data_IF_983452009160
#
_entry.id   IF_983452009160
#
_cell.length_a   1.000
_cell.length_b   1.000
_cell.length_c   1.000
_cell.angle_alpha   90.00
_cell.angle_beta   90.00
_cell.angle_gamma   90.00
#
_symmetry.space_group_name_H-M   'P 1'
#
loop_
_entity.id
_entity.type
_entity.pdbx_description
1 polymer ?
#
# COMPACT_ATOMS: atom_id res chain seq x y z
N UNK A 1 -36.47 23.03 -27.41
CA UNK A 1 -35.54 22.41 -26.37
C UNK A 1 -35.62 21.32 -26.05
N UNK A 2 -34.61 19.88 -26.38
CA UNK A 2 -35.31 19.02 -25.75
C UNK A 2 -34.57 18.63 -24.39
N UNK A 3 -35.73 17.78 -23.86
CA UNK A 3 -35.37 17.43 -22.56
C UNK A 3 -33.88 17.28 -22.30
N UNK A 4 -32.83 16.45 -22.95
CA UNK A 4 -31.27 16.48 -22.80
C UNK A 4 -30.80 17.56 -21.96
N UNK A 5 -31.10 18.69 -21.73
CA UNK A 5 -30.97 19.75 -21.65
C UNK A 5 -31.03 20.42 -20.30
N UNK A 6 -32.05 19.71 -19.34
CA UNK A 6 -32.40 20.18 -18.55
C UNK A 6 -32.47 19.26 -17.17
N UNK A 7 -32.04 17.96 -17.29
CA UNK A 7 -31.61 17.35 -16.73
C UNK A 7 -33.12 15.98 -16.45
N UNK A 8 -32.43 14.80 -15.68
CA UNK A 8 -33.45 14.09 -15.41
C UNK A 8 -33.92 13.88 -13.99
N UNK A 9 -34.81 14.18 -13.21
CA UNK A 9 -35.41 14.15 -12.21
C UNK A 9 -35.54 12.64 -11.66
N UNK A 10 -35.06 12.58 -10.00
CA UNK A 10 -35.03 11.03 -9.81
C UNK A 10 -35.94 11.09 -7.83
N UNK A 11 -36.52 10.35 -7.95
CA UNK A 11 -37.15 10.20 -6.08
C UNK A 11 -36.10 9.28 -5.59
N UNK A 12 -36.54 9.66 -4.24
CA UNK A 12 -35.56 9.08 -2.84
C UNK A 12 -35.19 7.70 -3.34
N UNK A 13 -33.83 7.31 -3.28
CA UNK A 13 -34.00 5.65 -3.38
C UNK A 13 -33.67 5.67 -4.55
N UNK A 14 -34.13 6.23 -5.66
CA UNK A 14 -34.14 5.78 -7.16
C UNK A 14 -32.63 5.43 -7.67
N UNK A 15 -32.72 4.23 -8.30
CA UNK A 15 -31.48 4.15 -9.10
C UNK A 15 -30.83 4.63 -10.08
N UNK A 16 -30.20 5.39 -10.30
CA UNK A 16 -29.50 6.35 -11.80
C UNK A 16 -28.41 4.65 -12.29
N UNK A 17 -27.98 4.34 -11.45
CA UNK A 17 -27.39 3.13 -12.85
C UNK A 17 -26.96 2.18 -11.22
N UNK A 18 -26.56 0.60 -11.61
CA UNK A 18 -25.74 -0.15 -10.85
C UNK A 18 -24.73 -0.47 -10.94
N UNK A 19 -23.69 -1.25 -9.96
CA UNK A 19 -22.93 -1.64 -10.37
C UNK A 19 -22.39 -2.70 -11.33
N UNK A 20 -21.43 -2.78 -12.43
CA UNK A 20 -21.18 -3.62 -13.48
C UNK A 20 -22.46 -3.50 -14.98
N UNK A 21 -23.27 -2.49 -14.61
CA UNK A 21 -23.74 -1.90 -16.08
C UNK A 21 -23.08 -1.63 -16.95
N UNK A 22 -22.66 -1.38 -18.04
CA UNK A 22 -22.40 -0.54 -19.41
C UNK A 22 -22.37 0.99 -18.82
N UNK A 23 -21.69 1.74 -19.27
CA UNK A 23 -21.99 3.38 -18.75
C UNK A 23 -21.42 3.70 -20.42
N UNK A 24 -22.56 4.37 -21.04
CA UNK A 24 -22.17 5.19 -22.49
C UNK A 24 -21.88 6.92 -21.86
N UNK A 25 -22.27 7.35 -20.60
CA UNK A 25 -22.30 8.70 -20.47
C UNK A 25 -21.74 8.85 -18.97
N UNK A 26 -21.51 9.68 -18.35
CA UNK A 26 -21.24 10.43 -17.30
C UNK A 26 -22.58 11.96 -16.67
N UNK A 27 -22.28 11.82 -15.19
CA UNK A 27 -23.41 12.58 -14.87
C UNK A 27 -22.98 13.71 -13.93
N UNK A 28 -23.71 14.80 -13.72
CA UNK A 28 -23.41 15.98 -12.54
C UNK A 28 -24.68 16.29 -12.25
N UNK A 29 -24.83 16.12 -10.66
CA UNK A 29 -25.82 16.45 -9.99
C UNK A 29 -26.27 17.98 -9.67
N UNK A 30 -27.18 18.62 -10.44
CA UNK A 30 -27.70 19.66 -10.79
C UNK A 30 -28.26 20.48 -9.38
N UNK A 31 -29.12 19.14 -9.14
CA UNK A 31 -29.49 19.36 -7.28
C UNK A 31 -29.84 18.47 -6.59
N UNK A 32 -29.81 18.53 -5.22
CA UNK A 32 -29.92 17.30 -5.01
C UNK A 32 -28.99 16.48 -4.22
N UNK A 33 -28.76 15.14 -3.99
CA UNK A 33 -27.69 14.43 -3.43
C UNK A 33 -27.63 12.80 -4.43
N UNK A 34 -26.82 12.26 -4.63
CA UNK A 34 -26.26 11.29 -4.90
C UNK A 34 -25.68 10.23 -3.66
N UNK A 35 -26.31 8.98 -3.37
CA UNK A 35 -25.41 8.04 -2.86
C UNK A 35 -24.24 7.57 -4.10
N UNK A 36 -23.21 6.79 -3.68
CA UNK A 36 -22.48 5.70 -4.19
C UNK A 36 -22.18 4.74 -3.36
N UNK A 37 -23.10 3.63 -3.77
CA UNK A 37 -22.31 2.20 -2.98
C UNK A 37 -21.92 0.79 -4.10
N UNK A 38 -20.94 0.43 -3.35
CA UNK A 38 -20.51 -0.53 -3.83
C UNK A 38 -20.92 -2.32 -3.19
N UNK A 39 -20.79 -3.44 -3.66
CA UNK A 39 -21.13 -4.71 -3.03
C UNK A 39 -19.75 -4.83 -2.67
N UNK A 40 -20.09 -5.83 -1.39
CA UNK A 40 -18.71 -6.28 -0.57
C UNK A 40 -19.72 -7.32 0.53
N UNK A 41 -18.87 -8.32 0.66
CA UNK A 41 -19.23 -9.67 1.48
C UNK A 41 -20.17 -9.64 2.25
N UNK A 42 -19.34 -8.45 2.74
CA UNK A 42 -20.61 -7.83 4.49
C UNK A 42 -21.87 -7.02 4.00
N UNK A 43 -21.92 -6.92 3.19
CA UNK A 43 -23.18 -6.35 2.48
C UNK A 43 -22.79 -4.76 1.22
N UNK A 44 -23.78 -3.49 1.36
CA UNK A 44 -23.18 -2.29 0.43
C UNK A 44 -22.46 -1.81 0.98
N UNK A 45 -21.46 -1.00 0.97
CA UNK A 45 -20.68 -0.68 1.70
C UNK A 45 -20.96 1.03 0.93
N UNK A 46 -21.20 2.11 1.81
CA UNK A 46 -21.56 3.65 1.10
C UNK A 46 -19.70 4.01 0.78
N UNK A 47 -19.72 4.56 -0.21
CA UNK A 47 -18.29 5.01 -0.70
C UNK A 47 -18.56 6.55 -0.57
N UNK A 48 -19.60 7.15 -0.91
CA UNK A 48 -19.24 8.69 -0.97
C UNK A 48 -20.61 8.83 -1.11
N UNK A 49 -21.34 10.72 -0.48
CA UNK A 49 -22.73 11.24 -0.86
C UNK A 49 -22.10 12.43 -2.03
N UNK A 50 -22.82 12.07 -2.89
CA UNK A 50 -22.12 13.48 -3.52
C UNK A 50 -23.09 14.61 -3.68
N UNK A 51 -23.22 16.31 -3.76
CA UNK A 51 -23.72 17.04 -3.65
C UNK A 51 -23.77 18.08 -4.98
N UNK A 52 -24.57 19.28 -5.17
CA UNK A 52 -24.56 19.94 -6.43
C UNK A 52 -23.28 20.53 -7.27
N UNK A 53 -23.37 20.15 -8.01
CA UNK A 53 -21.90 20.38 -9.16
C UNK A 53 -20.65 18.76 -9.31
N UNK A 54 -21.03 18.01 -8.45
CA UNK A 54 -20.14 16.91 -8.26
C UNK A 54 -20.64 16.26 -9.35
N UNK A 55 -19.61 15.45 -10.09
CA UNK A 55 -19.43 14.57 -11.14
C UNK A 55 -19.39 13.15 -10.70
N UNK A 56 -20.32 12.34 -11.21
CA UNK A 56 -20.05 10.88 -11.39
C UNK A 56 -20.57 9.66 -12.28
N UNK A 57 -19.75 8.23 -12.13
CA UNK A 57 -20.12 7.79 -13.49
C UNK A 57 -19.17 7.92 -14.97
N UNK A 58 -17.89 9.21 -14.69
CA UNK A 58 -16.91 9.49 -15.44
C UNK A 58 -16.31 8.53 -16.09
N UNK A 59 -15.46 7.41 -15.26
CA UNK A 59 -14.83 6.29 -14.85
C UNK A 59 -15.16 5.20 -16.08
N UNK A 60 -16.70 4.85 -16.11
CA UNK A 60 -16.65 3.95 -17.45
C UNK A 60 -16.67 4.49 -18.91
N UNK A 61 -16.83 5.88 -18.88
CA UNK A 61 -16.79 6.39 -19.99
C UNK A 61 -15.68 7.25 -20.82
N UNK A 62 -14.56 7.21 -20.16
CA UNK A 62 -13.43 7.23 -20.38
C UNK A 62 -12.29 5.85 -20.13
N UNK A 63 -12.56 5.15 -19.30
CA UNK A 63 -11.70 3.83 -19.29
C UNK A 63 -12.61 2.60 -19.66
N UNK A 64 -13.30 2.56 -20.41
CA UNK A 64 -14.57 1.63 -20.96
C UNK A 64 -14.86 0.32 -20.32
N UNK A 65 -14.67 0.10 -19.20
CA UNK A 65 -14.94 -0.40 -17.77
C UNK A 65 -16.65 -0.46 -17.79
N UNK A 66 -16.97 -1.56 -17.11
CA UNK A 66 -18.35 -1.41 -16.62
C UNK A 66 -18.84 -0.71 -14.81
N UNK A 67 -19.52 0.04 -14.87
CA UNK A 67 -19.95 0.78 -13.81
C UNK A 67 -19.41 0.17 -12.72
N UNK A 68 -18.06 1.20 -11.58
CA UNK A 68 -16.92 0.47 -10.92
C UNK A 68 -18.54 0.44 -8.86
N UNK A 69 -19.44 1.08 -9.54
CA UNK A 69 -20.35 1.40 -7.89
C UNK A 69 -21.72 1.32 -8.84
N UNK A 70 -22.44 1.02 -7.71
CA UNK A 70 -24.12 1.82 -7.78
C UNK A 70 -24.42 3.36 -7.44
N UNK A 71 -24.97 3.86 -8.19
CA UNK A 71 -25.42 5.09 -8.08
C UNK A 71 -26.97 5.64 -7.83
N UNK A 72 -27.14 5.97 -6.48
CA UNK A 72 -28.80 6.32 -6.14
C UNK A 72 -29.18 7.63 -5.56
N UNK A 73 -30.50 7.87 -5.91
CA UNK A 73 -30.41 9.20 -5.54
C UNK A 73 -30.81 9.32 -4.17
N UNK A 74 -30.39 10.46 -2.90
CA UNK A 74 -31.04 11.02 -2.28
C UNK A 74 -31.66 11.60 -1.69
N UNK A 75 -33.30 11.69 -1.65
CA UNK A 75 -34.29 12.70 -1.82
C UNK A 75 -34.16 12.92 -3.41
N UNK A 76 -35.16 14.52 -3.60
CA UNK A 76 -35.30 14.62 -4.51
C UNK A 76 -34.20 15.45 -5.60
N UNK A 77 -33.35 14.66 -6.56
CA UNK A 77 -32.71 14.85 -6.98
C UNK A 77 -32.99 14.87 -8.50
N UNK A 78 -31.45 16.26 -9.13
CA UNK A 78 -32.02 16.11 -10.54
C UNK A 78 -30.42 16.17 -10.99
N UNK A 79 -30.51 15.68 -12.41
CA UNK A 79 -29.04 14.82 -12.88
C UNK A 79 -29.19 14.99 -14.12
N UNK A 80 -27.78 16.14 -14.47
CA UNK A 80 -27.42 16.09 -16.11
C UNK A 80 -26.91 15.00 -16.26
N UNK A 81 -27.25 13.92 -17.50
CA UNK A 81 -25.93 12.98 -18.25
C UNK A 81 -25.63 13.90 -19.29
N UNK A 82 -24.18 13.53 -19.58
CA UNK A 82 -23.72 13.90 -20.42
C UNK A 82 -22.55 12.81 -21.25
N UNK A 83 -23.20 12.57 -22.27
CA UNK A 83 -22.55 11.58 -23.20
C UNK A 83 -21.35 11.87 -23.78
N UNK A 84 -20.29 10.80 -24.37
CA UNK A 84 -18.79 11.56 -24.67
C UNK A 84 -18.96 12.71 -26.24
N UNK A 85 -20.31 12.62 -26.89
CA UNK A 85 -20.00 13.85 -28.10
C UNK A 85 -20.34 15.17 -27.21
N UNK A 86 -20.86 15.05 -26.49
CA UNK A 86 -21.74 16.79 -25.17
C UNK A 86 -20.51 16.87 -24.71
N UNK A 87 -20.23 15.97 -24.19
CA UNK A 87 -19.10 15.84 -23.34
C UNK A 87 -17.68 17.27 -23.88
N UNK A 88 -17.41 16.57 -25.29
CA UNK A 88 -16.56 17.62 -26.13
C UNK A 88 -16.90 19.15 -26.66
N UNK A 89 -18.15 19.04 -26.81
CA UNK A 89 -18.84 20.17 -26.71
C UNK A 89 -19.42 21.20 -25.74
N UNK A 90 -18.95 20.17 -24.73
CA UNK A 90 -19.66 21.66 -23.16
C UNK A 90 -17.80 21.58 -22.41
N UNK A 91 -17.18 21.02 -22.87
CA UNK A 91 -15.87 21.22 -22.62
C UNK A 91 -15.15 22.80 -23.97
N UNK A 92 -15.36 22.83 -24.64
CA UNK A 92 -15.31 23.92 -25.95
C UNK A 92 -16.06 25.15 -25.60
N UNK A 93 -17.57 25.05 -25.08
CA UNK A 93 -18.05 25.82 -24.30
C UNK A 93 -17.81 26.07 -22.73
N UNK A 94 -17.23 25.14 -21.93
CA UNK A 94 -16.77 25.81 -20.52
C UNK A 94 -15.78 24.95 -20.29
N UNK A 95 -14.70 25.62 -20.31
CA UNK A 95 -13.03 24.98 -20.35
C UNK A 95 -13.24 24.20 -18.59
N UNK A 96 -13.60 25.27 -17.76
CA UNK A 96 -13.42 24.61 -16.48
C UNK A 96 -14.19 23.85 -15.81
N UNK A 97 -15.13 23.08 -16.87
CA UNK A 97 -15.67 21.87 -17.00
C UNK A 97 -14.22 20.75 -16.38
N UNK A 98 -13.21 20.74 -16.83
CA UNK A 98 -11.87 19.95 -17.36
C UNK A 98 -11.34 20.13 -15.99
N UNK A 99 -11.33 21.27 -15.48
CA UNK A 99 -10.69 21.64 -14.41
C UNK A 99 -11.48 21.43 -13.26
N UNK A 100 -12.69 21.08 -13.33
CA UNK A 100 -13.80 20.37 -12.26
C UNK A 100 -13.45 18.97 -12.31
N UNK A 101 -13.26 17.95 -13.33
CA UNK A 101 -13.72 17.08 -13.37
C UNK A 101 -11.90 16.13 -12.95
N UNK A 102 -10.73 17.06 -13.32
CA UNK A 102 -9.55 17.18 -12.93
C UNK A 102 -9.50 16.83 -11.16
N UNK A 103 -10.21 17.89 -10.92
CA UNK A 103 -10.36 18.17 -9.29
C UNK A 103 -11.26 17.29 -8.70
N UNK A 104 -12.10 16.66 -9.26
CA UNK A 104 -13.22 15.58 -8.84
C UNK A 104 -12.28 14.09 -8.90
N UNK A 105 -11.75 14.13 -9.99
CA UNK A 105 -10.57 12.82 -9.53
C UNK A 105 -9.29 12.66 -8.92
N UNK A 106 -8.88 13.66 -9.07
CA UNK A 106 -8.00 14.48 -7.55
C UNK A 106 -8.16 14.12 -6.31
N UNK A 107 -9.63 14.54 -5.84
CA UNK A 107 -10.13 14.40 -4.66
C UNK A 107 -10.56 12.85 -4.81
N UNK A 108 -10.92 11.89 -5.52
CA UNK A 108 -11.22 10.58 -5.54
C UNK A 108 -10.13 9.96 -5.68
N UNK A 109 -8.35 10.28 -5.98
CA UNK A 109 -7.34 9.64 -5.69
C UNK A 109 -7.14 9.87 -4.70
N UNK A 110 -7.16 11.20 -3.67
CA UNK A 110 -6.94 11.57 -2.31
C UNK A 110 -7.49 10.88 -1.47
N UNK A 111 -8.66 10.64 -1.73
CA UNK A 111 -9.97 9.63 -1.00
C UNK A 111 -9.09 8.22 -0.75
N UNK A 112 -9.37 7.88 -1.81
CA UNK A 112 -8.61 6.78 -1.99
C UNK A 112 -7.13 6.34 -1.47
N UNK A 113 -6.52 6.77 -1.73
CA UNK A 113 -4.85 7.06 -0.89
C UNK A 113 -5.79 7.29 1.13
N UNK A 114 -6.47 8.24 1.23
CA UNK A 114 -6.95 8.42 2.71
C UNK A 114 -7.70 7.27 3.18
N UNK A 115 -8.17 6.92 2.47
CA UNK A 115 -9.06 5.63 3.11
C UNK A 115 -7.77 4.67 2.81
N UNK A 116 -6.93 3.88 2.27
CA UNK A 116 -5.76 3.28 2.14
C UNK A 116 -5.13 3.48 3.14
N UNK A 117 -5.18 4.89 3.63
CA UNK A 117 -4.14 5.48 4.95
C UNK A 117 -5.25 5.37 6.12
N UNK A 118 -6.68 5.22 6.03
CA UNK A 118 -7.70 4.63 7.01
C UNK A 118 -7.68 3.28 7.43
N UNK A 119 -7.68 2.33 6.21
CA UNK A 119 -7.32 0.90 6.54
C UNK A 119 -5.81 0.62 6.82
N UNK A 120 -5.04 1.38 6.63
CA UNK A 120 -3.98 1.07 7.68
C UNK A 120 -4.01 1.66 8.98
N UNK A 121 -4.71 2.97 9.31
CA UNK A 121 -5.06 3.82 10.80
C UNK A 121 -6.18 2.66 11.41
N UNK A 122 -6.39 1.71 11.53
CA UNK A 122 -7.96 0.92 10.94
C UNK A 122 -6.83 -0.46 12.30
N UNK A 123 -5.72 -0.61 11.42
CA UNK A 123 -4.60 -1.48 12.01
C UNK A 123 -3.31 -0.89 13.23
N UNK A 124 -3.29 0.72 12.33
CA UNK A 124 -2.35 1.24 13.76
C UNK A 124 -2.90 1.65 14.54
N UNK A 125 -4.08 1.60 15.41
CA UNK A 125 -4.32 2.09 16.61
C UNK A 125 -4.00 1.64 17.78
N UNK A 126 -2.53 0.62 17.34
CA UNK A 126 -1.78 -0.31 18.04
C UNK A 126 -0.31 0.34 17.72
N UNK A 127 0.95 1.02 18.50
CA UNK A 127 1.84 1.13 18.60
C UNK A 127 2.53 0.02 17.48
N UNK A 128 2.61 -0.51 16.44
CA UNK A 128 3.39 -1.49 15.58
C UNK A 128 4.66 -1.49 16.17
N UNK A 129 5.16 -2.69 17.00
CA UNK A 129 6.70 -2.79 17.26
C UNK A 129 7.39 -3.06 16.17
N UNK A 130 8.74 -3.18 16.00
CA UNK A 130 9.35 -3.73 14.86
C UNK A 130 9.18 -4.88 14.56
N UNK A 131 9.27 -6.05 15.60
CA UNK A 131 8.50 -6.60 14.79
C UNK A 131 7.32 -7.53 14.62
N UNK A 132 6.16 -6.74 15.21
CA UNK A 132 4.96 -7.06 14.17
C UNK A 132 5.28 -6.43 12.69
N UNK A 133 5.98 -5.02 12.86
CA UNK A 133 6.29 -4.35 11.14
C UNK A 133 7.05 -5.41 10.64
N UNK A 134 8.03 -6.34 10.95
CA UNK A 134 8.79 -7.24 10.16
C UNK A 134 8.19 -8.58 9.78
N UNK A 135 7.22 -8.99 10.07
CA UNK A 135 6.63 -10.13 10.35
C UNK A 135 5.10 -9.40 9.16
N UNK A 136 5.10 -8.10 9.12
CA UNK A 136 3.87 -7.60 8.13
C UNK A 136 4.62 -7.68 6.84
N UNK A 137 5.97 -7.23 6.81
CA UNK A 137 6.61 -6.74 5.68
C UNK A 137 7.14 -8.15 4.84
N UNK A 138 7.31 -9.13 5.77
CA UNK A 138 7.71 -10.42 4.88
C UNK A 138 6.94 -11.52 4.61
N UNK A 139 5.62 -11.33 5.14
CA UNK A 139 4.46 -11.76 4.50
C UNK A 139 4.09 -10.96 3.28
N UNK A 140 3.98 -9.64 2.91
CA UNK A 140 3.87 -9.24 1.94
C UNK A 140 4.97 -9.43 0.66
N UNK A 141 6.33 -9.74 0.93
CA UNK A 141 7.42 -10.06 0.07
C UNK A 141 7.13 -11.95 -0.11
N UNK A 142 6.92 -12.74 0.70
CA UNK A 142 6.41 -13.99 0.46
C UNK A 142 5.33 -13.77 -0.81
N UNK A 143 4.35 -12.91 -1.05
CA UNK A 143 3.33 -12.72 -1.59
C UNK A 143 3.46 -12.08 -3.29
N UNK A 144 4.54 -11.59 -3.32
CA UNK A 144 4.93 -10.87 -4.53
C UNK A 144 6.26 -11.40 -5.31
N UNK A 145 6.99 -11.97 -4.35
CA UNK A 145 8.48 -13.03 -4.72
C UNK A 145 8.28 -14.35 -4.68
N UNK A 146 8.49 -15.20 -5.72
CA UNK A 146 8.64 -16.38 -5.97
C UNK A 146 9.53 -17.59 -4.88
N UNK A 147 9.54 -16.97 -3.57
CA UNK A 147 10.79 -17.75 -2.91
C UNK A 147 10.10 -19.18 -1.99
N UNK A 148 10.85 -19.42 -1.68
CA UNK A 148 10.27 -20.53 -0.76
C UNK A 148 10.74 -20.19 0.99
N UNK A 149 11.73 -19.52 1.18
CA UNK A 149 12.05 -18.59 2.52
C UNK A 149 12.42 -17.61 2.32
N UNK A 150 12.26 -16.82 3.43
CA UNK A 150 12.43 -15.72 3.75
C UNK A 150 13.05 -14.64 5.13
N UNK A 151 13.67 -13.99 5.07
CA UNK A 151 14.03 -13.00 6.72
C UNK A 151 14.51 -11.67 6.16
N UNK A 152 13.94 -10.98 7.50
CA UNK A 152 13.73 -9.78 7.88
C UNK A 152 15.14 -9.70 8.89
N UNK A 153 16.47 -9.19 8.46
CA UNK A 153 17.91 -9.17 9.69
C UNK A 153 17.99 -7.62 9.79
N UNK A 154 17.67 -7.55 10.92
CA UNK A 154 17.94 -5.86 11.33
C UNK A 154 19.56 -5.92 11.86
N UNK A 155 19.75 -4.87 12.14
CA UNK A 155 21.40 -4.62 12.90
C UNK A 155 21.63 -4.38 14.56
N UNK A 156 22.12 -4.87 15.24
CA UNK A 156 22.03 -4.75 16.51
C UNK A 156 23.14 -3.89 16.16
N UNK A 157 22.96 -2.47 16.60
CA UNK A 157 23.95 -2.08 17.25
C UNK A 157 25.43 -2.08 18.46
N UNK A 158 24.84 -2.80 19.86
CA UNK A 158 25.38 -3.14 20.73
C UNK A 158 26.54 -4.32 20.08
N UNK A 159 25.67 -4.93 19.63
CA UNK A 159 26.57 -6.76 19.04
C UNK A 159 27.31 -6.65 18.02
N UNK A 160 26.80 -5.52 17.04
CA UNK A 160 27.34 -5.63 15.27
C UNK A 160 27.39 -6.76 15.14
N UNK A 161 25.77 -7.02 14.69
CA UNK A 161 25.19 -8.30 14.12
C UNK A 161 24.03 -7.96 13.75
N UNK A 162 23.70 -8.69 12.52
CA UNK A 162 22.37 -8.58 12.45
C UNK A 162 21.62 -10.15 12.95
N UNK A 163 20.27 -9.73 13.23
CA UNK A 163 19.45 -10.57 14.52
C UNK A 163 18.34 -10.56 12.99
N UNK A 164 17.74 -11.62 13.23
CA UNK A 164 16.25 -12.36 11.98
C UNK A 164 15.46 -11.49 13.01
N UNK A 165 14.72 -10.94 12.58
CA UNK A 165 13.18 -10.13 13.05
C UNK A 165 12.09 -10.59 12.70
N UNK A 166 12.31 -11.63 11.69
CA UNK A 166 10.94 -11.79 11.27
C UNK A 166 11.30 -12.88 10.03
N UNK A 167 10.92 -14.12 9.78
CA UNK A 167 11.45 -14.98 8.74
C UNK A 167 10.29 -15.61 8.02
N UNK A 168 10.02 -16.79 7.56
CA UNK A 168 8.95 -17.94 6.71
C UNK A 168 10.37 -18.84 5.76
N UNK A 169 9.43 -20.14 6.21
CA UNK A 169 9.93 -21.08 5.48
C UNK A 169 10.61 -21.98 6.51
N UNK A 170 11.57 -23.11 5.44
CA UNK A 170 11.99 -24.22 6.45
C UNK A 170 13.13 -23.87 7.28
N UNK A 171 13.05 -24.21 8.46
CA UNK A 171 14.41 -24.11 9.64
C UNK A 171 14.97 -22.62 9.78
N UNK A 172 14.44 -22.34 10.80
CA UNK A 172 15.48 -20.62 10.97
C UNK A 172 15.36 -20.88 12.46
N UNK A 173 16.56 -20.70 12.89
CA UNK A 173 16.85 -20.53 14.50
C UNK A 173 16.61 -19.04 15.21
N UNK A 174 15.72 -18.39 15.59
CA UNK A 174 15.64 -16.85 16.23
C UNK A 174 17.03 -16.29 16.78
N UNK A 175 17.42 -17.12 17.37
CA UNK A 175 19.27 -16.94 18.12
C UNK A 175 20.27 -16.57 17.26
N UNK A 176 19.92 -17.11 15.76
CA UNK A 176 20.89 -17.10 14.45
C UNK A 176 21.55 -15.64 14.62
N UNK A 177 22.70 -15.39 14.48
CA UNK A 177 23.30 -14.02 14.02
C UNK A 177 24.55 -13.79 13.22
N UNK A 178 24.39 -13.03 12.50
CA UNK A 178 25.55 -12.94 11.42
C UNK A 178 26.16 -12.12 11.49
N UNK A 179 28.04 -12.06 11.71
CA UNK A 179 28.71 -10.91 12.34
C UNK A 179 28.47 -9.64 10.87
N UNK A 180 28.50 -8.40 11.25
CA UNK A 180 28.71 -7.19 9.62
C UNK A 180 30.22 -7.88 8.90
N UNK A 181 29.63 -8.03 7.57
CA UNK A 181 30.47 -8.48 6.82
C UNK A 181 30.83 -9.71 6.35
N UNK A 182 30.09 -10.38 7.06
CA UNK A 182 29.81 -12.23 6.99
C UNK A 182 29.08 -11.93 6.12
N UNK A 183 29.12 -13.21 4.86
CA UNK A 183 28.14 -13.42 4.17
C UNK A 183 27.81 -12.57 2.79
N UNK A 184 26.78 -13.18 2.15
CA UNK A 184 26.36 -11.90 1.29
C UNK A 184 25.22 -10.81 1.96
N UNK A 185 24.92 -11.58 3.35
CA UNK A 185 24.03 -10.35 3.65
C UNK A 185 24.69 -9.05 4.59
N UNK A 186 26.15 -9.64 5.40
CA UNK A 186 27.02 -8.81 5.77
C UNK A 186 27.52 -7.77 4.27
N UNK A 187 27.49 -8.22 3.18
CA UNK A 187 28.39 -7.64 2.56
C UNK A 187 27.32 -6.40 1.84
N UNK A 188 26.24 -6.65 1.60
CA UNK A 188 25.05 -6.18 1.27
C UNK A 188 24.80 -4.67 2.15
N UNK A 189 25.08 -4.85 3.72
CA UNK A 189 25.23 -4.08 4.39
C UNK A 189 26.07 -2.83 4.36
N UNK A 190 27.11 -3.66 4.05
CA UNK A 190 28.40 -2.57 3.67
C UNK A 190 28.36 -1.72 2.68
N UNK A 191 27.86 -2.47 1.65
CA UNK A 191 28.20 -1.42 0.07
C UNK A 191 27.07 -0.96 -0.37
N UNK A 192 25.67 -1.42 0.63
CA UNK A 192 24.19 -0.98 0.63
C UNK A 192 23.59 -1.21 -0.72
N UNK A 193 24.56 -2.10 -1.63
CA UNK A 193 23.79 -2.76 -2.64
C UNK A 193 23.23 -4.01 -3.26
N UNK A 194 21.78 -3.99 -3.41
CA UNK A 194 21.19 -5.09 -3.55
C UNK A 194 21.30 -5.83 -4.78
N UNK A 195 21.08 -7.25 -4.56
CA UNK A 195 22.61 -8.60 -5.15
C UNK A 195 20.99 -9.93 -5.33
N UNK A 196 21.36 -10.15 -6.38
CA UNK A 196 20.96 -11.67 -7.09
C UNK A 196 21.76 -12.38 -7.31
N UNK A 197 22.04 -13.57 -6.56
CA UNK A 197 22.45 -14.86 -6.43
C UNK A 197 22.16 -15.72 -6.62
N UNK A 198 21.77 -16.53 -7.88
CA UNK A 198 21.37 -17.75 -8.48
C UNK A 198 21.89 -18.86 -8.31
N UNK A 199 23.05 -18.75 -7.78
CA UNK A 199 24.18 -19.66 -7.50
C UNK A 199 24.65 -19.36 -6.20
N UNK A 200 23.80 -19.51 -4.95
CA UNK A 200 24.94 -19.57 -3.62
C UNK A 200 26.64 -20.51 -3.25
N UNK A 201 26.28 -21.31 -4.22
CA UNK A 201 27.57 -22.09 -3.74
C UNK A 201 28.35 -22.36 -4.06
N UNK A 202 28.67 -21.42 -5.45
CA UNK A 202 29.58 -20.74 -6.43
C UNK A 202 30.14 -19.34 -5.57
N UNK A 203 29.17 -19.12 -5.01
CA UNK A 203 30.26 -17.51 -4.52
C UNK A 203 30.74 -17.16 -3.06
N UNK A 204 32.00 -16.59 -3.38
CA UNK A 204 33.35 -17.08 -1.90
C UNK A 204 32.83 -16.40 -0.79
N UNK A 205 31.77 -15.62 -0.57
CA UNK A 205 31.17 -15.14 0.61
C UNK A 205 30.28 -15.67 1.24
N UNK A 206 29.48 -17.10 0.45
CA UNK A 206 28.36 -17.51 1.06
C UNK A 206 28.93 -18.66 2.02
N UNK A 207 28.26 -18.74 3.19
CA UNK A 207 28.54 -19.65 4.70
C UNK A 207 27.56 -20.37 4.42
N UNK A 208 27.33 -21.99 4.76
CA UNK A 208 26.40 -22.15 4.56
C UNK A 208 26.17 -22.52 6.08
N UNK A 209 24.90 -22.43 6.27
CA UNK A 209 24.11 -22.11 7.15
C UNK A 209 23.34 -23.68 7.21
N UNK A 210 22.25 -23.89 8.38
CA UNK A 210 21.71 -25.10 8.81
C UNK A 210 20.63 -25.32 7.62
N UNK A 211 20.44 -23.81 6.73
CA UNK A 211 19.41 -24.23 5.84
C UNK A 211 19.76 -24.16 4.66
N UNK A 212 19.35 -25.05 3.62
CA UNK A 212 19.66 -25.40 2.24
C UNK A 212 19.12 -24.39 1.37
N UNK A 213 20.31 -23.26 1.02
CA UNK A 213 19.96 -22.37 0.06
C UNK A 213 20.70 -22.74 -1.40
N UNK A 214 19.55 -22.47 -2.51
CA UNK A 214 20.03 -22.71 -4.14
C UNK A 214 20.54 -20.98 -4.74
N UNK A 215 19.64 -19.97 -4.42
CA UNK A 215 19.52 -18.93 -4.83
C UNK A 215 18.90 -18.09 -4.14
N UNK A 216 19.11 -16.79 -3.84
CA UNK A 216 19.40 -15.79 -2.90
C UNK A 216 18.72 -14.07 -3.82
N UNK A 217 17.92 -13.13 -3.02
CA UNK A 217 17.90 -11.95 -3.41
C UNK A 217 18.50 -11.55 -1.67
N UNK A 218 18.97 -10.02 -1.68
CA UNK A 218 19.38 -9.90 -1.15
C UNK A 218 19.19 -8.44 -0.86
N UNK A 219 18.01 -7.50 -0.33
CA UNK A 219 18.27 -5.79 -0.65
C UNK A 219 18.43 -5.34 0.73
N UNK A 220 19.29 -3.91 0.51
CA UNK A 220 19.50 -3.47 2.00
C UNK A 220 18.19 -2.60 2.71
N UNK A 221 17.59 -2.50 3.66
CA UNK A 221 16.83 -1.26 4.25
C UNK A 221 18.06 -0.30 4.95
N UNK A 222 17.01 0.48 4.12
CA UNK A 222 18.14 1.81 4.23
C UNK A 222 17.29 2.99 5.08
N UNK A 223 18.06 3.86 5.58
CA UNK A 223 17.78 5.31 6.33
C UNK A 223 19.11 6.07 6.66
N UNK A 224 18.64 7.47 5.74
CA UNK A 224 19.34 8.49 5.95
C UNK A 224 20.78 7.75 5.35
N UNK A 225 20.34 7.23 4.34
CA UNK A 225 21.83 6.69 3.18
C UNK A 225 22.65 5.48 3.92
N UNK A 226 22.57 4.81 4.96
CA UNK A 226 22.94 3.69 5.93
C UNK A 226 22.05 2.77 5.56
N UNK A 227 22.72 1.78 5.42
CA UNK A 227 21.71 0.46 5.68
C UNK A 227 21.96 0.02 6.74
N UNK A 228 20.82 -0.47 7.48
CA UNK A 228 20.24 -0.82 9.55
C UNK A 228 19.90 -2.30 9.25
N UNK A 229 19.84 -2.79 7.93
CA UNK A 229 19.57 -4.45 7.94
C UNK A 229 19.38 -4.48 6.28
N UNK A 230 18.70 -5.87 6.65
CA UNK A 230 18.17 -6.54 4.33
C UNK A 230 17.52 -7.18 5.01
N UNK A 231 16.21 -7.41 3.73
CA UNK A 231 15.54 -8.54 3.54
C UNK A 231 16.52 -9.31 2.29
N UNK A 232 16.20 -10.86 2.99
CA UNK A 232 16.49 -12.03 1.96
C UNK A 232 15.53 -12.53 1.35
N UNK A 233 15.51 -13.06 0.44
CA UNK A 233 14.75 -14.07 -0.46
C UNK A 233 15.25 -15.00 -0.82
N UNK A 234 15.15 -16.59 -0.48
CA UNK A 234 15.53 -17.55 -1.15
C UNK A 234 14.71 -18.99 -1.59
N UNK A 235 15.41 -19.74 -2.52
CA UNK A 235 15.07 -20.84 -2.85
C UNK A 235 16.23 -22.01 -2.69
N UNK A 236 15.23 -23.39 -2.00
CA UNK A 236 16.29 -24.38 -1.20
C UNK A 236 16.24 -25.55 -2.45
N UNK A 237 15.14 -25.11 -3.16
CA UNK A 237 15.23 -25.73 -4.73
C UNK A 237 15.81 -24.79 -6.16
N UNK A 238 15.92 -25.75 -7.15
CA UNK A 238 16.75 -24.96 -8.46
C UNK A 238 15.88 -23.92 -8.82
N UNK A 239 15.13 -23.18 -8.44
CA UNK A 239 14.36 -22.08 -8.58
C UNK A 239 15.56 -20.72 -8.64
N UNK A 240 15.26 -20.20 -9.81
CA UNK A 240 15.90 -18.61 -9.79
C UNK A 240 15.36 -17.95 -10.00
N UNK A 241 15.79 -16.54 -9.57
CA UNK A 241 14.72 -15.01 -9.45
C UNK A 241 15.44 -14.60 -10.99
N UNK A 242 14.85 -13.65 -11.22
CA UNK A 242 14.99 -12.63 -12.11
C UNK A 242 15.19 -11.08 -11.85
N UNK A 243 15.48 -10.61 -12.88
CA UNK A 243 15.82 -8.88 -12.34
C UNK A 243 14.35 -8.24 -12.19
N UNK A 244 13.34 -8.85 -12.76
CA UNK A 244 11.88 -8.19 -12.24
C UNK A 244 12.16 -8.83 -10.18
N UNK A 245 11.88 -9.88 -10.03
CA UNK A 245 12.02 -10.30 -8.89
C UNK A 245 12.79 -9.07 -8.14
N UNK A 246 14.12 -8.55 -8.26
CA UNK A 246 15.39 -8.29 -7.51
C UNK A 246 14.25 -6.16 -7.86
N UNK A 247 13.88 -5.59 -8.85
CA UNK A 247 13.34 -4.93 -9.24
C UNK A 247 11.88 -4.55 -7.95
N UNK A 248 11.33 -5.74 -7.75
CA UNK A 248 10.14 -6.19 -6.59
C UNK A 248 10.44 -5.83 -5.48
N UNK A 249 11.42 -6.30 -5.09
CA UNK A 249 11.58 -6.57 -3.83
C UNK A 249 12.58 -5.42 -3.41
N UNK A 250 13.30 -4.59 -3.93
CA UNK A 250 13.97 -3.45 -3.85
C UNK A 250 13.00 -2.36 -3.29
N UNK A 251 11.89 -2.44 -4.35
CA UNK A 251 10.81 -1.49 -4.24
C UNK A 251 10.20 -1.74 -3.13
N UNK A 252 9.80 -2.79 -2.48
CA UNK A 252 9.14 -3.12 -1.22
C UNK A 252 10.15 -2.54 0.11
N UNK A 253 11.79 -3.13 -0.21
CA UNK A 253 12.93 -2.41 0.90
C UNK A 253 12.54 -1.22 1.04
N UNK A 254 12.07 -0.19 0.20
CA UNK A 254 12.63 1.09 0.33
C UNK A 254 10.96 1.42 1.47
N UNK A 255 9.77 0.68 1.26
CA UNK A 255 8.72 1.27 2.45
C UNK A 255 9.08 0.64 3.37
N UNK A 256 9.39 -0.62 3.48
CA UNK A 256 9.54 -1.59 4.58
C UNK A 256 10.93 -0.71 5.71
N UNK A 257 11.82 -0.03 4.89
CA UNK A 257 12.77 0.92 6.02
C UNK A 257 12.12 1.90 6.45
N UNK A 258 11.17 2.75 5.81
CA UNK A 258 10.33 3.49 6.32
C UNK A 258 9.54 3.16 7.44
N UNK A 259 9.05 2.18 7.33
CA UNK A 259 7.77 1.69 8.24
C UNK A 259 8.81 1.13 9.83
N UNK A 260 10.00 0.29 9.39
CA UNK A 260 10.57 0.06 10.60
C UNK A 260 11.20 1.14 11.45
N UNK A 261 11.73 1.77 10.69
CA UNK A 261 12.37 3.15 11.59
C UNK A 261 11.33 4.13 11.96
N UNK A 262 9.79 4.15 11.48
CA UNK A 262 8.45 4.96 12.06
C UNK A 262 8.60 3.63 13.50
N UNK A 263 8.36 2.52 13.26
CA UNK A 263 8.37 1.72 14.67
C UNK A 263 9.28 1.84 15.55
N UNK A 264 10.47 1.76 15.44
CA UNK A 264 11.46 2.32 15.99
C UNK A 264 11.90 3.47 16.90
N UNK A 265 11.64 4.53 15.96
CA UNK A 265 11.32 5.86 16.72
C UNK A 265 10.28 5.98 17.48
N UNK A 266 9.15 5.40 17.35
CA UNK A 266 7.84 5.02 18.09
C UNK A 266 7.81 4.52 19.45
N UNK A 267 8.78 3.35 19.41
CA UNK A 267 9.19 2.47 20.77
C UNK A 267 10.04 3.26 21.73
N UNK A 268 11.34 3.72 20.97
CA UNK A 268 12.30 4.88 21.75
C UNK A 268 11.34 6.13 22.17
N UNK A 269 10.23 6.51 21.89
CA UNK A 269 9.84 7.67 22.17
C UNK A 269 8.77 7.45 23.97
N UNK A 270 8.49 6.19 23.79
CA UNK A 270 7.37 5.20 24.63
C UNK A 270 8.50 5.23 25.87
N UNK A 271 9.41 4.74 25.47
CA UNK A 271 10.31 4.21 26.71
C UNK A 271 10.87 5.79 27.14
N UNK A 272 11.39 6.28 26.52
CA UNK A 272 11.29 8.04 27.00
C UNK A 272 10.26 8.52 28.08
N UNK A 273 8.96 8.18 27.81
CA UNK A 273 7.99 8.74 28.31
C UNK A 273 7.75 8.11 29.78
N UNK A 274 8.24 6.57 29.39
CA UNK A 274 7.97 5.79 31.12
C UNK A 274 9.32 6.17 31.74
N UNK A 275 10.18 6.14 31.34
CA UNK A 275 11.09 6.65 32.43
C UNK A 275 11.41 7.99 33.07
N UNK A 276 10.49 8.84 32.46
CA UNK A 276 9.72 10.17 33.04
C UNK A 276 9.10 10.09 34.10
N UNK A 277 7.93 9.12 33.80
CA UNK A 277 7.45 8.52 34.82
C UNK A 277 7.57 8.21 36.24
N UNK A 278 8.92 7.10 35.97
CA UNK A 278 9.31 6.43 36.78
C UNK A 278 10.04 7.64 38.03
N UNK A 279 10.82 8.64 37.46
CA UNK A 279 11.44 9.48 38.07
C UNK A 279 10.83 10.68 38.47
N UNK A 280 9.61 10.88 38.29
CA UNK A 280 8.92 11.43 39.20
C UNK A 280 7.81 10.95 39.89
N UNK A 281 7.79 10.08 40.46
CA UNK A 281 7.23 8.92 41.24
C UNK A 281 8.58 8.63 42.37
N UNK A 282 9.62 8.98 42.25
CA UNK A 282 10.45 8.29 43.35
C UNK A 282 11.08 10.01 43.91
N UNK A 283 10.60 11.19 43.36
CA UNK A 283 10.38 12.69 43.73
C UNK A 283 9.23 12.94 45.25
N UNK A 284 8.35 12.27 44.80
CA UNK A 284 7.10 12.07 45.75
C UNK A 284 6.95 11.06 47.37
N UNK A 285 8.25 11.14 47.42
CA UNK A 285 8.33 9.74 48.68
C UNK A 285 9.54 10.53 49.52
#
# INVERSE_FOLDING_TARGET
MKESELGKAYSDGEVIFQEGEEGDRMYVVQSGKVRITKKSPAGELPIAILGKGEIFGEMALFDRMPRSATASAIGNTRILGIDKTKLFQTIDRDPSLVFRLIESMSARIRRLNDDFAQVRRKRLGLCIDVEETCNFVIEEAKNIIPAENGSIMLLDQQNKSLEIKAAFGAVWDPKETLAIGEGIAGDVINTGKAELVNNVSSDPRFKKGKAIIHSLLCVPLKWKGSAFGVINMSCSSQKLFSIEDLKMLRSLSIYASIAIENARSCSDLMHATEGVFMHVSLLDL
#
